data_IF_755220867405
#
_entry.id   IF_755220867405
#
_cell.length_a   1.000
_cell.length_b   1.000
_cell.length_c   1.000
_cell.angle_alpha   90.00
_cell.angle_beta   90.00
_cell.angle_gamma   90.00
#
_symmetry.space_group_name_H-M   'P 1'
#
loop_
_entity.id
_entity.type
_entity.pdbx_description
1 polymer ?
#
# COMPACT_ATOMS: atom_id res chain seq x y z
N UNK A 1 16.97 7.49 -19.13
CA UNK A 1 17.17 6.46 -20.35
C UNK A 1 17.80 5.13 -19.59
N UNK A 2 16.45 4.32 -19.92
CA UNK A 2 17.30 2.92 -19.82
C UNK A 2 18.08 2.42 -21.48
N UNK A 3 18.37 0.85 -20.96
CA UNK A 3 19.25 0.26 -22.00
C UNK A 3 18.33 -1.01 -22.88
N UNK A 4 17.27 -1.19 -21.53
CA UNK A 4 16.82 -2.77 -22.10
C UNK A 4 17.05 -4.02 -21.79
N UNK A 5 18.31 -4.02 -20.54
CA UNK A 5 18.92 -4.98 -19.83
C UNK A 5 18.62 -4.25 -18.54
N UNK A 6 18.48 -5.54 -17.38
CA UNK A 6 18.24 -5.59 -16.15
C UNK A 6 18.72 -4.43 -15.51
N UNK A 7 18.53 -4.05 -14.46
CA UNK A 7 18.83 -2.13 -13.70
C UNK A 7 18.77 -2.96 -12.10
N UNK A 8 20.13 -2.90 -11.49
CA UNK A 8 20.32 -2.63 -10.00
C UNK A 8 20.13 -1.53 -9.57
N UNK A 9 20.30 -1.74 -8.38
CA UNK A 9 19.82 0.10 -7.78
C UNK A 9 20.36 -1.08 -5.96
N UNK A 10 21.08 0.34 -5.58
CA UNK A 10 21.85 -0.11 -4.33
C UNK A 10 21.89 0.70 -3.43
N UNK A 11 20.61 0.22 -2.09
CA UNK A 11 20.40 1.40 -1.42
C UNK A 11 21.06 1.09 0.06
N UNK A 12 22.82 1.48 0.41
CA UNK A 12 22.92 1.72 1.75
C UNK A 12 22.48 1.38 2.84
N UNK A 13 22.79 1.04 4.13
CA UNK A 13 22.55 1.17 5.56
C UNK A 13 22.90 2.00 6.09
N UNK A 14 22.63 2.93 6.43
CA UNK A 14 23.68 3.91 7.56
C UNK A 14 23.44 3.19 8.87
N UNK A 15 22.50 3.19 9.60
CA UNK A 15 21.89 3.43 11.18
C UNK A 15 21.83 2.32 11.78
N UNK A 16 22.86 1.12 11.30
CA UNK A 16 22.46 -0.61 11.50
C UNK A 16 22.52 -0.28 13.20
N UNK A 17 21.85 -0.55 14.19
CA UNK A 17 21.61 -0.68 15.23
C UNK A 17 21.43 -2.60 15.60
N UNK A 18 22.30 -3.30 15.24
CA UNK A 18 21.66 -4.94 15.32
C UNK A 18 21.66 -4.94 16.82
N UNK A 19 22.31 -4.58 17.79
CA UNK A 19 22.38 -4.94 19.40
C UNK A 19 21.37 -4.28 20.46
N UNK A 20 20.54 -3.38 19.45
CA UNK A 20 19.36 -2.82 20.35
C UNK A 20 18.22 -3.65 20.22
N UNK A 21 18.70 -5.32 19.36
CA UNK A 21 17.68 -6.71 19.26
C UNK A 21 18.40 -7.52 20.08
N UNK A 22 19.81 -7.82 20.66
CA UNK A 22 20.19 -8.89 20.74
C UNK A 22 19.61 -9.77 22.17
N UNK A 23 18.99 -8.96 23.22
CA UNK A 23 18.07 -9.24 24.09
C UNK A 23 16.41 -9.96 23.76
N UNK A 24 16.55 -9.78 21.95
CA UNK A 24 14.98 -10.31 21.65
C UNK A 24 15.60 -11.83 20.79
N UNK A 25 16.71 -12.33 21.21
CA UNK A 25 17.28 -13.16 20.57
C UNK A 25 16.17 -14.55 20.57
N UNK A 26 15.45 -14.87 21.60
CA UNK A 26 15.00 -16.12 22.13
C UNK A 26 13.32 -15.69 22.46
N UNK A 27 13.36 -14.58 22.78
CA UNK A 27 11.80 -14.26 22.99
C UNK A 27 10.89 -14.21 21.33
N UNK A 28 10.02 -14.90 21.81
CA UNK A 28 9.05 -14.48 20.33
C UNK A 28 8.63 -13.21 20.57
N UNK A 29 8.42 -12.38 19.31
CA UNK A 29 7.36 -10.72 19.68
C UNK A 29 6.08 -10.81 18.88
N UNK A 30 4.82 -10.51 19.70
CA UNK A 30 3.82 -10.67 19.24
C UNK A 30 3.04 -9.86 18.13
N UNK A 31 2.12 -10.42 17.08
CA UNK A 31 2.57 -9.82 16.10
C UNK A 31 3.58 -9.70 15.07
N UNK A 32 4.06 -10.35 15.30
CA UNK A 32 5.70 -10.55 14.43
C UNK A 32 6.19 -11.85 13.51
N UNK A 33 6.77 -11.62 12.79
CA UNK A 33 7.26 -13.45 11.78
C UNK A 33 7.77 -14.42 12.05
N UNK A 34 8.32 -13.86 13.82
CA UNK A 34 8.97 -14.62 14.59
C UNK A 34 9.12 -16.35 14.93
N UNK A 35 7.94 -16.77 14.96
CA UNK A 35 7.10 -18.19 15.69
C UNK A 35 7.49 -18.94 14.01
N UNK A 36 6.50 -18.19 13.24
CA UNK A 36 6.44 -18.49 11.37
C UNK A 36 8.16 -19.04 10.91
N UNK A 37 9.02 -17.78 11.16
CA UNK A 37 10.27 -17.92 10.34
C UNK A 37 11.26 -19.44 11.34
N UNK A 38 10.62 -19.95 12.42
CA UNK A 38 11.65 -20.81 13.43
C UNK A 38 11.07 -22.03 13.10
N UNK A 39 9.51 -22.09 12.78
CA UNK A 39 8.87 -23.48 12.25
C UNK A 39 8.77 -23.90 10.99
N UNK A 40 9.30 -22.06 9.84
CA UNK A 40 9.31 -22.46 8.40
C UNK A 40 11.02 -23.10 7.97
N UNK A 41 12.02 -22.31 8.75
CA UNK A 41 13.54 -22.47 8.46
C UNK A 41 14.08 -22.97 9.16
N UNK A 42 13.89 -23.53 10.67
CA UNK A 42 14.65 -23.64 12.11
C UNK A 42 15.38 -22.51 12.66
N UNK A 43 15.11 -21.60 11.99
CA UNK A 43 16.57 -20.35 12.47
C UNK A 43 15.29 -19.11 12.14
N UNK A 44 16.00 -17.60 12.96
CA UNK A 44 15.58 -16.76 13.24
C UNK A 44 15.95 -15.32 13.21
N UNK A 45 17.15 -14.72 12.36
CA UNK A 45 17.50 -13.00 12.19
C UNK A 45 16.61 -13.00 13.33
N UNK A 46 16.99 -12.66 14.99
CA UNK A 46 16.35 -11.38 15.51
C UNK A 46 16.78 -10.05 15.23
N UNK A 47 17.87 -9.37 14.53
CA UNK A 47 18.32 -8.29 14.81
C UNK A 47 17.59 -7.71 14.24
N UNK A 48 16.36 -7.58 13.67
CA UNK A 48 15.26 -6.31 13.64
C UNK A 48 15.19 -5.89 11.82
N UNK A 49 16.46 -5.98 11.16
CA UNK A 49 16.91 -6.15 9.87
C UNK A 49 16.93 -7.02 8.80
N UNK A 50 16.59 -8.76 9.11
CA UNK A 50 16.43 -9.68 8.67
C UNK A 50 15.15 -9.52 7.18
N UNK A 51 15.10 -10.60 6.93
CA UNK A 51 14.51 -10.57 5.53
C UNK A 51 12.79 -10.32 5.74
N UNK A 52 12.09 -10.76 7.13
CA UNK A 52 10.92 -10.37 7.61
C UNK A 52 10.51 -8.58 7.68
N UNK A 53 12.23 -7.65 7.60
CA UNK A 53 11.81 -6.75 8.20
C UNK A 53 11.31 -5.71 6.68
N UNK A 54 10.81 -4.90 7.35
CA UNK A 54 10.21 -3.93 6.93
C UNK A 54 11.42 -3.08 5.24
N UNK A 55 12.35 -3.02 5.70
CA UNK A 55 13.47 -2.52 5.42
C UNK A 55 13.96 -3.03 3.63
N UNK A 56 12.82 -4.23 3.28
CA UNK A 56 12.93 -4.78 2.10
C UNK A 56 12.39 -3.75 1.23
N UNK A 57 11.18 -3.33 1.62
CA UNK A 57 9.93 -2.43 0.72
C UNK A 57 10.73 -1.15 -0.06
N UNK A 58 11.89 -0.37 1.15
CA UNK A 58 12.95 -0.23 -0.13
C UNK A 58 13.63 0.31 -1.36
N UNK A 59 13.51 -1.30 -1.51
CA UNK A 59 14.34 -2.20 -2.97
C UNK A 59 12.63 -1.70 -4.12
N UNK A 60 11.36 -1.97 -3.35
CA UNK A 60 10.07 -2.03 -4.01
C UNK A 60 9.85 -0.75 -4.49
N UNK A 61 9.75 0.23 -3.37
CA UNK A 61 10.27 1.39 -3.85
C UNK A 61 11.03 1.93 -4.87
N UNK A 62 11.97 1.65 -5.03
CA UNK A 62 12.94 1.81 -6.05
C UNK A 62 12.83 1.59 -7.40
N UNK A 63 12.03 0.17 -7.44
CA UNK A 63 11.70 -0.73 -8.71
C UNK A 63 10.42 0.10 -8.96
N UNK A 64 9.28 0.60 -7.91
CA UNK A 64 8.18 1.54 -8.54
C UNK A 64 8.44 2.51 -8.68
N UNK A 65 9.47 3.51 -8.33
CA UNK A 65 9.99 4.64 -9.30
C UNK A 65 10.45 4.47 -10.75
N UNK A 66 10.81 3.54 -10.66
CA UNK A 66 10.85 2.84 -12.38
C UNK A 66 9.31 2.03 -13.01
N UNK A 67 8.85 2.02 -12.55
CA UNK A 67 7.65 1.20 -13.25
C UNK A 67 6.78 2.06 -13.27
N UNK A 68 6.64 3.71 -12.18
CA UNK A 68 6.13 4.72 -12.75
C UNK A 68 6.29 5.63 -13.52
N UNK A 69 7.51 5.85 -14.09
CA UNK A 69 8.59 5.99 -14.84
C UNK A 69 7.86 5.49 -16.30
N UNK A 70 7.82 4.27 -16.16
CA UNK A 70 7.47 3.43 -17.54
C UNK A 70 6.03 3.85 -17.85
N UNK A 71 4.80 3.62 -17.03
CA UNK A 71 3.77 4.31 -16.53
C UNK A 71 3.38 5.81 -17.24
N UNK A 72 4.23 6.34 -16.87
CA UNK A 72 3.66 8.15 -17.24
C UNK A 72 4.57 8.42 -18.82
N UNK A 73 5.56 7.72 -19.21
CA UNK A 73 6.30 8.12 -20.13
C UNK A 73 5.14 7.06 -21.53
N UNK A 74 4.65 6.41 -20.84
CA UNK A 74 3.82 5.42 -22.28
C UNK A 74 2.15 5.68 -22.13
N UNK A 75 1.78 5.96 -21.37
CA UNK A 75 0.28 6.35 -20.77
C UNK A 75 -0.13 7.45 -20.68
N UNK A 76 0.95 8.15 -20.15
CA UNK A 76 0.13 9.40 -19.19
C UNK A 76 -0.48 9.48 -17.91
N UNK A 77 0.25 7.83 -17.82
CA UNK A 77 -0.45 7.19 -16.22
C UNK A 77 0.09 8.02 -14.57
N UNK A 78 -0.65 8.31 -13.67
CA UNK A 78 -0.37 8.40 -12.81
C UNK A 78 -0.93 7.29 -11.49
N UNK A 79 0.19 6.90 -10.41
CA UNK A 79 -0.12 6.56 -9.91
C UNK A 79 0.18 7.21 -8.21
N UNK A 80 -0.97 8.02 -7.43
CA UNK A 80 -1.07 8.35 -6.23
C UNK A 80 -1.55 7.71 -4.68
N UNK A 81 -1.13 7.46 -3.89
CA UNK A 81 -1.69 7.15 -2.77
C UNK A 81 -1.66 7.93 -1.48
N UNK A 82 -2.49 7.58 -0.74
CA UNK A 82 -2.56 8.61 0.42
C UNK A 82 -3.34 7.91 1.83
N UNK A 83 -3.17 8.66 3.09
CA UNK A 83 -3.74 7.72 4.02
C UNK A 83 -5.19 8.38 4.37
N UNK A 84 -6.10 7.45 4.34
CA UNK A 84 -7.49 7.73 4.32
C UNK A 84 -8.38 7.27 5.44
N UNK A 85 -7.76 6.70 6.73
CA UNK A 85 -8.30 6.67 7.38
C UNK A 85 -7.02 6.17 8.84
N UNK A 86 -6.96 6.80 9.90
CA UNK A 86 -6.09 6.42 11.08
C UNK A 86 -6.92 6.13 12.47
N UNK A 87 -7.05 4.99 12.69
CA UNK A 87 -7.72 4.77 13.75
C UNK A 87 -9.64 4.91 13.42
N UNK A 88 -10.15 5.35 14.14
CA UNK A 88 -11.19 5.96 14.08
C UNK A 88 -11.65 7.23 12.81
N UNK A 89 -10.85 8.10 12.76
CA UNK A 89 -10.71 8.93 11.70
C UNK A 89 -10.56 8.77 10.69
N UNK A 90 -11.73 9.08 9.72
CA UNK A 90 -11.85 8.71 8.65
C UNK A 90 -11.23 10.31 7.84
N UNK A 91 -10.84 10.28 6.62
CA UNK A 91 -10.60 11.33 5.94
C UNK A 91 -11.86 11.69 4.62
N UNK A 92 -12.39 12.70 4.30
CA UNK A 92 -13.39 13.13 3.48
C UNK A 92 -12.72 13.41 1.84
N UNK A 93 -12.59 12.37 1.28
CA UNK A 93 -12.03 12.71 -0.12
C UNK A 93 -13.05 12.09 -1.67
N UNK A 94 -14.01 12.88 -1.67
CA UNK A 94 -15.30 12.64 -2.71
C UNK A 94 -14.45 12.66 -4.25
N UNK A 95 -13.48 13.10 -4.24
CA UNK A 95 -13.07 12.77 -5.82
C UNK A 95 -11.91 11.58 -5.49
N UNK A 96 -11.57 10.84 -5.40
CA UNK A 96 -9.86 10.12 -5.31
C UNK A 96 -9.58 9.92 -6.51
N UNK A 97 -9.76 10.09 -8.09
CA UNK A 97 -9.05 10.29 -9.29
C UNK A 97 -8.33 11.99 -9.35
N UNK A 98 -9.22 13.19 -8.42
CA UNK A 98 -8.70 14.40 -8.31
C UNK A 98 -7.42 14.62 -7.87
N UNK A 99 -6.75 13.35 -6.30
CA UNK A 99 -6.00 13.83 -5.63
C UNK A 99 -4.36 13.90 -6.28
N UNK A 100 -3.95 14.66 -6.27
CA UNK A 100 -2.32 14.97 -6.45
C UNK A 100 -1.51 14.63 -5.74
N UNK A 101 0.23 14.16 -5.92
CA UNK A 101 0.99 14.31 -5.08
C UNK A 101 1.35 15.45 -4.03
N UNK A 102 0.93 16.42 -4.41
CA UNK A 102 1.24 17.94 -3.98
C UNK A 102 -0.11 17.94 -2.81
N UNK A 103 -1.06 17.62 -2.78
CA UNK A 103 -1.84 17.58 -2.25
C UNK A 103 -1.67 16.35 -0.92
N UNK A 104 -1.18 15.40 -1.36
CA UNK A 104 -0.43 14.62 -0.05
C UNK A 104 0.82 14.47 0.49
N UNK A 105 1.52 15.38 0.07
CA UNK A 105 2.96 15.43 0.04
C UNK A 105 2.80 17.44 0.83
N UNK A 106 1.72 18.11 0.75
CA UNK A 106 1.74 19.32 1.57
C UNK A 106 0.32 19.50 2.97
N UNK A 107 0.91 20.29 3.69
CA UNK A 107 -0.43 20.83 4.69
C UNK A 107 -1.07 21.73 3.82
N UNK A 108 -2.15 22.44 4.67
CA UNK A 108 -2.79 23.63 4.11
C UNK A 108 -1.73 24.74 4.39
N UNK A 109 -0.40 24.76 4.99
CA UNK A 109 0.36 26.07 5.14
C UNK A 109 1.14 25.42 3.68
N UNK A 110 1.02 24.72 3.76
CA UNK A 110 2.52 24.49 2.39
C UNK A 110 3.70 23.99 2.85
N UNK A 111 3.77 22.95 4.27
CA UNK A 111 4.94 22.95 4.85
C UNK A 111 4.59 21.02 4.62
N UNK A 112 5.70 20.39 4.75
CA UNK A 112 5.32 18.89 4.92
C UNK A 112 4.27 17.92 5.44
N UNK A 113 3.75 17.36 4.76
CA UNK A 113 2.31 16.32 5.40
C UNK A 113 2.76 15.37 6.57
N UNK A 114 2.72 15.11 7.57
CA UNK A 114 3.03 14.30 8.24
C UNK A 114 2.46 12.98 8.12
N UNK A 115 1.37 12.98 7.86
CA UNK A 115 -0.07 12.15 7.50
C UNK A 115 -0.04 11.63 6.05
N UNK A 116 0.39 12.51 5.39
CA UNK A 116 -0.41 12.12 3.70
C UNK A 116 -1.54 12.12 3.60
N UNK A 117 -2.38 12.92 4.42
CA UNK A 117 -3.88 12.40 3.96
C UNK A 117 -4.32 14.21 2.73
N UNK A 118 -4.82 14.16 1.88
CA UNK A 118 -5.11 15.29 1.44
C UNK A 118 -6.11 16.26 2.02
N UNK A 119 -7.32 15.57 2.25
CA UNK A 119 -8.26 16.04 4.03
C UNK A 119 -7.33 16.61 4.69
N UNK A 120 -7.55 17.61 4.73
CA UNK A 120 -6.49 18.64 5.73
C UNK A 120 -6.87 18.49 7.56
N UNK A 121 -8.28 18.89 7.23
CA UNK A 121 -9.10 18.92 8.46
C UNK A 121 -8.94 17.28 9.24
N UNK A 122 -9.14 16.24 8.25
CA UNK A 122 -8.54 14.97 8.98
C UNK A 122 -7.39 14.80 9.64
N UNK A 123 -6.21 15.02 8.35
CA UNK A 123 -5.21 15.32 8.84
C UNK A 123 -4.19 15.45 10.24
N UNK A 124 -5.23 16.64 10.74
CA UNK A 124 -5.08 17.20 12.12
C UNK A 124 -5.42 15.97 12.89
N UNK A 125 -6.54 16.11 12.77
CA UNK A 125 -7.50 14.59 13.85
C UNK A 125 -6.39 13.59 13.68
N UNK A 126 -5.91 13.22 12.22
CA UNK A 126 -4.91 12.12 12.21
C UNK A 126 -4.03 12.11 13.05
N UNK A 127 -3.15 13.39 12.90
CA UNK A 127 -2.03 13.61 13.57
C UNK A 127 -1.94 13.43 15.08
N UNK A 128 -3.63 14.28 16.22
CA UNK A 128 -3.33 14.01 17.52
C UNK A 128 -3.77 12.52 17.54
N UNK A 129 -4.80 11.45 16.68
CA UNK A 129 -4.97 10.17 17.08
C UNK A 129 -3.57 9.53 17.39
N UNK A 130 -2.90 9.94 16.39
CA UNK A 130 -0.92 9.10 16.65
C UNK A 130 -0.52 9.73 17.39
N UNK A 131 -0.01 11.31 17.82
CA UNK A 131 0.06 11.63 19.17
C UNK A 131 -0.68 10.93 20.30
N UNK A 132 -1.65 10.57 20.69
CA UNK A 132 -2.28 9.80 21.71
C UNK A 132 -1.97 8.45 21.97
N UNK A 133 -1.75 7.66 20.35
CA UNK A 133 -1.71 6.26 20.52
C UNK A 133 0.32 6.51 21.54
N UNK A 134 0.53 7.56 20.44
CA UNK A 134 2.74 7.73 21.25
C UNK A 134 2.41 7.61 22.75
N UNK A 135 1.49 8.69 22.90
CA UNK A 135 1.63 9.21 25.12
C UNK A 135 1.44 7.93 25.30
N UNK A 136 0.06 7.39 24.87
CA UNK A 136 -0.33 6.06 25.43
C UNK A 136 0.63 5.25 25.41
N UNK A 137 1.70 4.77 25.21
CA UNK A 137 2.49 4.50 24.56
C UNK A 137 2.31 2.86 23.50
N UNK A 138 1.55 3.33 23.39
CA UNK A 138 0.95 2.00 22.05
C UNK A 138 1.26 2.23 20.51
N UNK A 139 0.28 1.86 19.65
CA UNK A 139 0.04 2.14 17.93
C UNK A 139 -1.07 2.30 17.40
N UNK A 140 -1.49 3.02 16.44
CA UNK A 140 -3.05 2.96 15.71
C UNK A 140 -2.44 2.61 14.37
N UNK A 141 -3.54 1.59 13.69
CA UNK A 141 -3.73 1.51 12.38
C UNK A 141 -4.64 1.99 11.49
N UNK A 142 -4.98 1.45 10.73
CA UNK A 142 -5.99 2.39 9.35
C UNK A 142 -5.90 2.04 8.20
N UNK A 143 -6.17 2.48 6.85
CA UNK A 143 -6.33 2.46 5.62
C UNK A 143 -5.49 3.20 4.82
N UNK A 144 -5.09 2.99 3.80
CA UNK A 144 -4.14 3.76 2.65
C UNK A 144 -4.95 3.54 1.16
N UNK A 145 -5.69 4.73 0.87
CA UNK A 145 -6.02 4.48 -0.52
C UNK A 145 -4.85 4.50 -1.47
N UNK A 146 -4.67 3.58 -2.58
CA UNK A 146 -4.07 4.07 -3.44
C UNK A 146 -4.71 4.02 -4.68
N UNK A 147 -4.64 5.67 -5.87
CA UNK A 147 -5.23 5.18 -6.78
C UNK A 147 -4.77 5.70 -8.08
N UNK A 148 -4.93 5.10 -9.11
CA UNK A 148 -4.06 5.23 -10.58
C UNK A 148 -4.99 5.88 -11.84
N UNK A 149 -4.72 6.16 -12.50
CA UNK A 149 -5.27 7.51 -13.38
C UNK A 149 -4.62 7.23 -14.81
N UNK A 150 -5.58 7.58 -15.99
CA UNK A 150 -5.29 7.22 -17.16
C UNK A 150 -4.61 5.80 -17.41
N UNK A 151 -5.09 4.50 -17.04
CA UNK A 151 -5.06 3.42 -17.49
C UNK A 151 -5.78 2.82 -18.12
N UNK A 152 -5.55 2.63 -19.28
CA UNK A 152 -6.83 2.49 -20.16
C UNK A 152 -7.29 1.15 -20.03
N UNK A 153 -8.11 0.96 -20.61
CA UNK A 153 -9.09 -0.49 -20.51
C UNK A 153 -8.56 -1.19 -21.54
N UNK A 154 -8.63 -2.68 -21.01
CA UNK A 154 -8.45 -3.70 -21.34
C UNK A 154 -6.74 -4.21 -20.60
N UNK A 155 -6.14 -3.69 -19.80
CA UNK A 155 -5.43 -4.65 -18.91
C UNK A 155 -5.91 -5.43 -17.96
N UNK A 156 -5.08 -6.79 -18.46
CA UNK A 156 -5.24 -7.43 -17.01
C UNK A 156 -5.80 -8.91 -17.99
N UNK A 157 -5.94 -9.99 -17.51
CA UNK A 157 -5.93 -11.15 -18.08
C UNK A 157 -7.62 -11.87 -17.27
N UNK A 158 -8.49 -12.52 -18.34
CA UNK A 158 -9.52 -12.95 -17.77
C UNK A 158 -10.14 -14.03 -16.81
N UNK A 159 -8.74 -15.01 -16.73
CA UNK A 159 -9.35 -15.95 -16.12
C UNK A 159 -8.04 -16.22 -14.75
N UNK A 160 -6.77 -16.22 -14.55
CA UNK A 160 -5.52 -16.52 -13.63
C UNK A 160 -5.08 -15.13 -13.68
N UNK A 161 -4.41 -14.31 -14.23
CA UNK A 161 -4.05 -13.46 -14.42
C UNK A 161 -4.82 -12.15 -13.97
N UNK A 162 -5.98 -11.83 -13.14
CA UNK A 162 -7.24 -10.94 -13.10
C UNK A 162 -6.01 -9.86 -12.43
N UNK A 163 -6.44 -8.57 -12.81
CA UNK A 163 -5.59 -7.67 -12.63
C UNK A 163 -5.96 -6.93 -11.24
N UNK A 164 -7.03 -7.30 -10.85
CA UNK A 164 -7.47 -7.20 -9.62
C UNK A 164 -7.23 -8.12 -8.61
N UNK A 165 -6.76 -9.63 -8.86
CA UNK A 165 -5.79 -10.55 -7.74
C UNK A 165 -4.12 -10.48 -8.20
N UNK A 166 -3.51 -9.82 -8.92
CA UNK A 166 -2.23 -9.58 -9.24
C UNK A 166 -2.42 -7.86 -8.31
N UNK A 167 -2.84 -6.99 -8.45
CA UNK A 167 -2.84 -6.34 -7.41
C UNK A 167 -3.07 -6.08 -6.21
N UNK A 168 -3.78 -6.81 -5.68
CA UNK A 168 -3.93 -7.29 -4.05
C UNK A 168 -3.13 -8.41 -3.69
N UNK A 169 -2.42 -9.36 -4.35
CA UNK A 169 -1.04 -9.86 -3.79
C UNK A 169 0.00 -9.15 -3.80
N UNK A 170 0.27 -8.35 -4.58
CA UNK A 170 1.07 -6.93 -4.36
C UNK A 170 0.53 -6.52 -3.39
N UNK A 171 -0.69 -5.77 -3.09
CA UNK A 171 -0.77 -5.07 -1.71
C UNK A 171 -0.58 -6.12 -0.34
N UNK A 172 -1.14 -7.11 -0.29
CA UNK A 172 -1.11 -8.03 0.82
C UNK A 172 0.74 -8.74 0.80
N UNK A 173 1.28 -8.90 -0.15
CA UNK A 173 2.83 -8.93 0.32
C UNK A 173 3.75 -7.71 1.01
N UNK A 174 3.15 -6.74 1.24
CA UNK A 174 3.76 -5.93 1.80
C UNK A 174 3.66 -5.97 3.56
N UNK A 175 4.62 -5.49 4.45
CA UNK A 175 4.26 -5.77 5.69
C UNK A 175 3.07 -5.01 6.34
N UNK A 176 2.26 -5.56 7.52
CA UNK A 176 1.23 -5.25 8.36
C UNK A 176 -0.08 -5.38 7.52
N UNK A 177 0.32 -5.29 5.87
CA UNK A 177 -1.28 -4.99 5.28
C UNK A 177 -2.40 -6.96 6.00
N UNK A 178 -3.78 -6.22 6.03
CA UNK A 178 -4.24 -7.26 6.66
C UNK A 178 -5.67 -7.53 6.28
N UNK A 179 -5.99 -6.11 5.23
CA UNK A 179 -7.23 -6.69 4.12
C UNK A 179 -7.23 -5.97 3.09
N UNK A 180 -7.56 -5.59 1.85
CA UNK A 180 -6.91 -4.95 0.82
C UNK A 180 -8.50 -5.03 -0.17
N UNK A 181 -9.21 -3.96 -0.75
CA UNK A 181 -10.70 -3.92 -1.26
C UNK A 181 -10.11 -3.30 -2.44
N UNK A 182 -11.49 -2.89 -3.40
CA UNK A 182 -11.05 -2.34 -5.04
C UNK A 182 -12.38 -1.32 -4.78
N UNK A 183 -12.74 -0.36 -5.26
CA UNK A 183 -13.86 0.21 -5.63
C UNK A 183 -14.98 0.61 -4.48
N UNK A 184 -15.83 -0.12 -4.07
CA UNK A 184 -16.85 0.05 -2.98
C UNK A 184 -16.16 -1.00 -2.01
N UNK A 185 -15.22 -2.12 -2.46
CA UNK A 185 -14.83 -3.12 -1.72
C UNK A 185 -15.86 -3.25 -0.86
N UNK A 186 -16.09 -3.51 0.78
CA UNK A 186 -16.74 -4.21 1.59
C UNK A 186 -18.36 -3.76 1.52
N UNK A 187 -18.58 -2.47 1.06
CA UNK A 187 -19.40 -1.96 0.72
C UNK A 187 -20.40 -2.18 -0.13
N UNK A 188 -20.16 -2.66 -1.32
CA UNK A 188 -20.71 -3.35 -1.90
C UNK A 188 -21.74 -4.74 -1.83
N UNK A 189 -21.20 -5.82 -0.53
CA UNK A 189 -22.11 -6.35 0.19
C UNK A 189 -23.62 -5.84 0.73
N UNK A 190 -23.47 -5.00 0.67
CA UNK A 190 -25.05 -4.20 1.26
C UNK A 190 -25.87 -3.58 0.29
N UNK A 191 -24.99 -3.32 -1.16
CA UNK A 191 -25.97 -2.81 -2.40
C UNK A 191 -26.43 -3.29 -2.73
N UNK A 192 -27.55 -3.18 -3.54
CA UNK A 192 -28.03 -3.64 -4.63
C UNK A 192 -27.48 -3.53 -6.07
N UNK A 193 -27.70 -4.60 -7.17
CA UNK A 193 -27.30 -4.55 -7.97
C UNK A 193 -28.11 -3.19 -8.99
N UNK A 194 -29.12 -2.69 -8.61
CA UNK A 194 -29.42 -1.11 -9.45
C UNK A 194 -28.95 -0.45 -8.75
N UNK A 195 -28.25 -0.18 -7.42
CA UNK A 195 -27.18 0.88 -7.17
C UNK A 195 -25.72 0.70 -7.16
N UNK A 196 -24.93 -0.72 -7.47
CA UNK A 196 -23.98 -1.02 -8.09
C UNK A 196 -23.38 -0.70 -9.28
N UNK A 197 -24.60 -1.05 -9.99
CA UNK A 197 -24.07 -1.38 -11.37
C UNK A 197 -23.65 -0.02 -12.10
N UNK A 198 -22.53 0.79 -12.28
CA UNK A 198 -22.16 1.37 -13.23
C UNK A 198 -22.30 1.63 -14.33
N UNK A 199 -23.48 2.75 -14.94
CA UNK A 199 -23.83 2.90 -16.09
C UNK A 199 -22.46 2.88 -17.04
N UNK A 200 -22.48 3.01 -18.69
CA UNK A 200 -22.38 3.21 -19.54
C UNK A 200 -22.72 4.54 -20.35
N UNK A 201 -21.53 5.28 -20.43
CA UNK A 201 -22.34 6.52 -21.16
C UNK A 201 -20.58 6.79 -22.06
N UNK A 202 -20.89 7.91 -23.25
CA UNK A 202 -20.07 8.04 -24.20
C UNK A 202 -19.78 9.45 -23.59
N UNK A 203 -18.72 9.79 -23.68
CA UNK A 203 -17.93 11.15 -23.04
C UNK A 203 -17.99 12.04 -24.31
N UNK A 204 -17.47 13.54 -23.91
CA UNK A 204 -17.18 14.35 -25.20
C UNK A 204 -16.55 14.13 -26.27
N UNK A 205 -15.45 13.43 -25.78
CA UNK A 205 -14.29 12.75 -26.96
C UNK A 205 -14.75 11.83 -27.71
N UNK A 206 -16.08 11.16 -27.10
CA UNK A 206 -16.41 9.83 -27.70
C UNK A 206 -16.02 8.26 -26.93
N UNK A 207 -15.42 8.54 -26.32
CA UNK A 207 -14.73 8.03 -25.36
C UNK A 207 -15.96 6.95 -24.74
N UNK A 208 -15.53 5.51 -24.46
CA UNK A 208 -16.57 5.19 -23.96
C UNK A 208 -16.03 5.20 -22.12
N UNK A 209 -17.19 5.40 -21.20
CA UNK A 209 -17.17 5.10 -19.71
C UNK A 209 -17.67 4.88 -19.44
N UNK A 210 -18.13 4.80 -17.58
CA UNK A 210 -19.25 4.83 -17.26
C UNK A 210 -19.25 6.14 -16.01
N UNK A 211 -20.55 6.15 -15.93
CA UNK A 211 -21.07 7.78 -15.02
C UNK A 211 -20.76 7.42 -13.51
N UNK A 212 -20.48 6.99 -13.04
CA UNK A 212 -20.05 5.92 -11.76
C UNK A 212 -18.77 5.12 -12.01
N UNK A 213 -17.92 4.95 -10.39
CA UNK A 213 -17.05 4.26 -10.14
C UNK A 213 -17.10 2.69 -8.88
N UNK A 214 -18.31 2.79 -8.93
CA UNK A 214 -18.30 1.30 -7.94
C UNK A 214 -17.03 0.54 -7.89
N UNK A 215 -17.37 0.18 -9.47
CA UNK A 215 -16.35 -1.29 -10.14
C UNK A 215 -14.61 -0.62 -9.56
N UNK A 216 -14.89 -0.01 -9.17
CA UNK A 216 -12.98 0.76 -8.52
C UNK A 216 -12.55 0.58 -10.15
N UNK A 217 -12.68 0.79 -11.40
CA UNK A 217 -11.84 0.84 -12.56
C UNK A 217 -11.58 -0.77 -12.95
N UNK A 218 -12.12 -1.97 -12.13
CA UNK A 218 -11.77 -2.91 -12.78
C UNK A 218 -12.94 -4.24 -12.97
N UNK A 219 -13.62 -4.59 -14.35
CA UNK A 219 -14.47 -5.29 -14.85
C UNK A 219 -14.11 -6.36 -15.20
N UNK A 220 -14.64 -7.45 -14.31
CA UNK A 220 -14.38 -8.94 -14.46
C UNK A 220 -12.86 -9.69 -14.20
N UNK A 221 -12.12 -8.60 -14.10
CA UNK A 221 -10.51 -9.09 -13.70
C UNK A 221 -9.87 -8.30 -15.13
N UNK A 222 -10.21 -7.48 -15.66
CA UNK A 222 -9.73 -6.29 -16.36
C UNK A 222 -9.89 -4.80 -16.70
N UNK A 223 -8.54 -3.80 -17.03
CA UNK A 223 -9.26 -2.75 -16.61
C UNK A 223 -10.51 -1.80 -17.51
N UNK A 224 -11.25 -1.19 -17.01
CA UNK A 224 -12.26 -0.49 -17.59
C UNK A 224 -11.95 1.10 -18.12
N UNK A 225 -10.94 1.21 -17.55
CA UNK A 225 -10.76 2.78 -18.17
C UNK A 225 -11.19 3.73 -17.54
N UNK A 226 -11.91 3.65 -16.11
CA UNK A 226 -12.10 4.45 -15.01
C UNK A 226 -10.94 4.54 -14.10
N UNK A 227 -10.75 5.23 -13.25
CA UNK A 227 -9.57 5.48 -12.25
C UNK A 227 -9.85 3.92 -11.60
N UNK A 228 -8.93 3.09 -11.67
CA UNK A 228 -8.81 2.06 -10.65
C UNK A 228 -8.34 2.64 -8.86
N UNK A 229 -9.41 2.75 -8.13
CA UNK A 229 -9.51 2.55 -6.65
C UNK A 229 -8.90 1.34 -5.99
N UNK A 230 -8.02 1.43 -5.06
CA UNK A 230 -7.51 0.08 -4.10
C UNK A 230 -7.71 0.78 -2.74
N UNK A 231 -7.83 0.35 -1.61
CA UNK A 231 -7.46 0.72 0.12
C UNK A 231 -7.23 -0.27 0.34
N UNK A 232 -5.94 -0.44 1.76
CA UNK A 232 -5.63 -1.28 2.28
C UNK A 232 -5.51 -1.38 3.56
N UNK A 233 -5.75 -1.90 4.06
CA UNK A 233 -5.90 -1.82 5.52
C UNK A 233 -4.49 -2.59 6.17
N UNK A 234 -3.67 -1.41 7.09
CA UNK A 234 -2.51 -1.56 7.38
C UNK A 234 -2.78 -1.91 9.27
N UNK A 235 -2.45 -3.07 9.66
CA UNK A 235 -2.56 -3.28 11.18
C UNK A 235 -1.86 -2.30 11.86
N UNK A 236 -1.90 -1.67 13.54
CA UNK A 236 -1.04 -1.39 14.63
C UNK A 236 0.21 -1.14 14.33
N UNK A 237 1.35 -1.11 14.74
CA UNK A 237 2.76 -1.54 14.69
C UNK A 237 2.87 -2.21 15.81
N UNK A 238 3.42 -3.64 15.73
CA UNK A 238 3.33 -4.74 17.12
C UNK A 238 4.55 -4.47 17.86
N UNK A 239 5.34 -3.53 17.72
CA UNK A 239 6.39 -3.01 18.36
C UNK A 239 6.20 -1.94 19.00
N UNK A 240 5.63 -2.03 20.45
CA UNK A 240 5.27 -0.79 21.25
C UNK A 240 6.07 -0.76 22.64
N UNK A 241 6.32 0.48 23.32
CA UNK A 241 6.91 0.16 24.59
C UNK A 241 5.49 0.08 26.14
N UNK A 242 5.22 -0.79 25.22
CA UNK A 242 4.38 -1.49 26.36
C UNK A 242 4.29 -2.76 27.27
N UNK A 243 4.30 -3.40 28.10
CA UNK A 243 4.44 -5.13 28.68
C UNK A 243 3.50 -5.87 28.06
N UNK A 244 3.98 -6.95 27.32
CA UNK A 244 2.91 -8.29 26.94
C UNK A 244 3.53 -9.07 27.08
N UNK A 245 2.36 -9.75 27.43
CA UNK A 245 3.31 -11.27 27.89
C UNK A 245 3.23 -12.46 26.77
N UNK A 246 4.22 -13.38 26.65
CA UNK A 246 4.90 -14.48 25.26
C UNK A 246 5.46 -15.13 25.73
N UNK A 247 6.69 -16.29 24.79
CA UNK A 247 6.70 -16.98 25.34
C UNK A 247 8.63 -16.92 24.51
N UNK A 248 9.44 -17.92 25.36
CA UNK A 248 10.70 -17.93 24.42
C UNK A 248 9.99 -19.00 23.33
N UNK A 249 11.69 -19.19 22.45
CA UNK A 249 11.69 -20.42 21.40
C UNK A 249 11.50 -21.77 21.65
N UNK A 250 11.61 -22.04 23.19
CA UNK A 250 10.93 -23.20 23.80
C UNK A 250 10.37 -23.34 24.49
N UNK A 251 9.13 -22.13 24.53
CA UNK A 251 7.51 -22.16 24.76
C UNK A 251 8.09 -21.96 26.27
N UNK A 252 8.33 -21.71 26.92
CA UNK A 252 8.70 -21.19 28.37
C UNK A 252 8.24 -19.60 28.27
N UNK A 253 7.23 -18.83 29.74
CA UNK A 253 6.77 -17.17 29.46
C UNK A 253 8.05 -16.88 29.51
N UNK A 254 7.36 -15.31 28.83
CA UNK A 254 8.50 -14.57 28.69
C UNK A 254 7.53 -12.90 29.20
N UNK A 255 7.77 -12.23 29.15
CA UNK A 255 7.28 -10.73 28.85
C UNK A 255 8.29 -9.64 28.25
N UNK A 256 7.58 -9.09 27.03
CA UNK A 256 8.06 -7.98 26.14
C UNK A 256 7.68 -6.89 26.00
N UNK A 257 8.59 -5.44 26.44
CA UNK A 257 8.39 -4.26 26.17
C UNK A 257 9.28 -3.82 25.41
N UNK A 258 8.71 -3.22 24.10
CA UNK A 258 9.71 -2.36 23.12
C UNK A 258 10.20 -1.25 22.95
N UNK A 259 11.49 -0.50 24.02
CA UNK A 259 12.00 0.15 23.94
C UNK A 259 12.79 0.82 22.86
N UNK A 260 12.43 1.91 22.57
CA UNK A 260 13.11 2.66 21.35
C UNK A 260 12.23 3.46 20.12
N UNK A 261 13.14 4.06 18.86
CA UNK A 261 11.95 4.46 18.10
C UNK A 261 11.22 3.62 16.93
N UNK A 262 9.94 3.36 17.50
CA UNK A 262 9.04 2.80 16.54
C UNK A 262 8.39 3.68 16.12
N UNK A 263 7.36 3.22 15.04
CA UNK A 263 6.57 4.91 14.62
C UNK A 263 4.74 3.90 15.15
N UNK A 264 4.33 4.75 15.96
CA UNK A 264 3.19 4.46 16.34
C UNK A 264 2.53 4.58 15.19
N UNK A 265 2.19 4.54 13.78
CA UNK A 265 1.56 4.05 13.18
C UNK A 265 2.27 4.18 11.63
N UNK A 266 2.52 3.55 11.21
CA UNK A 266 2.66 2.76 9.82
C UNK A 266 2.13 3.55 8.56
N UNK A 267 1.11 4.13 8.41
CA UNK A 267 0.28 4.66 7.49
C UNK A 267 1.14 5.53 5.94
N UNK A 268 1.91 6.33 6.66
CA UNK A 268 2.81 7.53 6.05
C UNK A 268 3.91 6.85 5.39
N UNK A 269 4.06 5.84 5.98
CA UNK A 269 5.63 5.27 5.38
C UNK A 269 4.97 4.46 4.32
N UNK A 270 3.88 3.70 4.83
CA UNK A 270 3.40 2.71 3.74
C UNK A 270 2.62 3.17 2.81
N UNK A 271 2.19 4.45 1.96
CA UNK A 271 1.49 5.20 1.26
C UNK A 271 2.60 4.76 -0.23
N UNK A 272 3.93 5.19 0.15
CA UNK A 272 5.08 4.92 -1.22
C UNK A 272 5.21 3.92 -1.71
N UNK A 273 5.36 2.53 -0.36
CA UNK A 273 5.35 1.35 -0.91
C UNK A 273 4.13 0.51 -1.53
N UNK A 274 2.73 1.15 -1.34
CA UNK A 274 1.38 0.66 -1.63
C UNK A 274 1.68 1.28 -2.63
N UNK A 275 2.04 2.41 -3.62
CA UNK A 275 2.07 2.97 -4.87
C UNK A 275 3.01 2.25 -5.54
N UNK A 276 4.01 1.75 -4.79
CA UNK A 276 5.15 1.17 -5.78
C UNK A 276 4.36 -0.13 -6.40
N UNK A 277 3.85 -1.02 -5.30
CA UNK A 277 3.68 -2.59 -5.14
C UNK A 277 2.24 -1.99 -6.20
N UNK A 278 1.20 -1.40 -6.60
CA UNK A 278 0.56 -1.42 -7.38
C UNK A 278 1.15 -0.45 -8.59
N UNK A 279 1.71 0.32 -9.19
CA UNK A 279 2.85 0.59 -10.36
C UNK A 279 3.76 -0.56 -10.82
N UNK A 280 4.59 -1.11 -10.06
CA UNK A 280 4.72 -2.44 -10.59
C UNK A 280 3.85 -3.91 -11.22
N UNK A 281 2.78 -3.93 -10.45
CA UNK A 281 1.76 -5.13 -11.25
C UNK A 281 1.50 -4.44 -12.21
N UNK A 282 0.63 -2.83 -12.39
CA UNK A 282 0.06 -2.21 -13.79
C UNK A 282 1.47 -1.82 -14.49
N UNK A 283 2.76 -2.06 -14.74
CA UNK A 283 3.57 -1.62 -15.26
C UNK A 283 3.98 -3.26 -16.06
N UNK A 284 3.85 -4.25 -15.17
CA UNK A 284 3.82 -5.97 -15.87
C UNK A 284 3.31 -6.29 -16.72
N UNK A 285 1.44 -5.97 -16.43
CA UNK A 285 0.57 -6.00 -16.74
C UNK A 285 0.84 -5.47 -18.35
N UNK A 286 0.78 -4.08 -18.26
CA UNK A 286 1.21 -3.15 -19.59
C UNK A 286 2.66 -3.77 -20.42
N UNK A 287 3.34 -4.42 -19.49
CA UNK A 287 4.45 -4.84 -20.67
C UNK A 287 3.84 -6.10 -20.94
N UNK A 288 3.19 -6.98 -20.48
CA UNK A 288 2.94 -8.65 -21.22
C UNK A 288 1.67 -7.93 -21.77
N UNK A 289 0.59 -7.51 -22.01
CA UNK A 289 -0.42 -6.62 -23.41
C UNK A 289 0.35 -6.23 -24.68
N UNK A 290 1.60 -5.62 -24.14
CA UNK A 290 2.35 -4.47 -25.09
C UNK A 290 3.40 -6.10 -26.13
N UNK A 291 3.45 -6.95 -24.97
CA UNK A 291 4.33 -7.67 -25.72
C UNK A 291 3.40 -8.98 -26.72
N UNK A 292 2.00 -9.26 -26.35
CA UNK A 292 0.97 -10.12 -27.04
C UNK A 292 0.71 -9.52 -28.25
N UNK A 293 0.33 -8.06 -28.29
CA UNK A 293 -0.39 -7.47 -29.32
C UNK A 293 0.24 -6.00 -30.03
N UNK A 294 1.63 -5.76 -29.62
CA UNK A 294 2.27 -5.29 -30.01
C UNK A 294 2.37 -3.89 -29.58
N UNK A 295 2.81 -2.23 -29.81
CA UNK A 295 2.14 -0.76 -29.67
C UNK A 295 1.10 -0.80 -29.75
N UNK A 296 -0.15 -0.09 -28.88
CA UNK A 296 -1.13 0.52 -28.85
C UNK A 296 -1.49 1.65 -30.36
N UNK A 297 -2.22 0.63 -31.36
CA UNK A 297 -2.90 1.98 -32.10
C UNK A 297 -3.46 2.91 -31.50
N UNK A 298 -3.43 4.36 -31.56
CA UNK A 298 -4.18 5.32 -31.53
C UNK A 298 -5.85 5.10 -31.66
N UNK A 299 -6.60 5.07 -30.49
CA UNK A 299 -7.72 4.95 -30.89
C UNK A 299 -8.01 6.88 -31.11
#
# INVERSE_FOLDING_TARGET
RTTGTAVAILIPSTDARSRDYDALQDILRPGHADHGYLAKYGARDHRGGGRASARETAARVAAGVVAKKILASALGAKVVGYVSQVGDVLAEVPDPAAVTEDMVERGADGAPNPVRCPDHAAAARMVAAIEAARRDKDSVGGVATVVATRIPAGLGEPVFGKLKADLAAGLFSLPAVVGVEYGEGFGAAVMRGSAHNDPFTVDGDGALRTTSNHHGGILGGISSGMPIVLRAAVKPTSSIPRPQATVRADGSPAEIEVRGRHDPCLLPRFVPMAEAMVALVLADHYLRWRGQVGPTKKM
#
